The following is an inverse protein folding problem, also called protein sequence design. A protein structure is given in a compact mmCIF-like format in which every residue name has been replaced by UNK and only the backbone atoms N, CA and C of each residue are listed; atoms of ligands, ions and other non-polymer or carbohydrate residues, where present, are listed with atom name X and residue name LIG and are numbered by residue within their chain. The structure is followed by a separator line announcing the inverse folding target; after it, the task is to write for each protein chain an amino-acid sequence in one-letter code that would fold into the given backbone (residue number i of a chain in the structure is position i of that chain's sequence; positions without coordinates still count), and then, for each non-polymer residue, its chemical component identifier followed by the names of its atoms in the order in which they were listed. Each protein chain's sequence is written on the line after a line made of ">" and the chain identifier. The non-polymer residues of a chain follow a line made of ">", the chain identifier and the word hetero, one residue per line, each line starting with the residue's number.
data_IF_636046269685
#
_entry.id   IF_636046269685
#
_cell.length_a   1.000
_cell.length_b   1.000
_cell.length_c   1.000
_cell.angle_alpha   90.00
_cell.angle_beta   90.00
_cell.angle_gamma   90.00
#
_symmetry.space_group_name_H-M   'P 1'
#
loop_
_entity.id
_entity.type
_entity.pdbx_description
1 polymer ?
#
# COMPACT_ATOMS: atom_id res chain seq x y z
N UNK A 1 9.68 -2.73 -23.30
CA UNK A 1 9.41 -2.23 -21.52
C UNK A 1 9.42 -3.63 -20.59
N UNK A 2 10.53 -4.19 -20.21
CA UNK A 2 10.11 -5.79 -19.28
C UNK A 2 9.90 -5.41 -17.65
N UNK A 3 8.95 -6.20 -17.26
CA UNK A 3 8.45 -6.36 -15.99
C UNK A 3 9.26 -6.79 -15.20
N UNK A 4 9.98 -6.39 -14.02
CA UNK A 4 10.94 -7.14 -13.07
C UNK A 4 9.75 -8.71 -12.76
N UNK A 5 10.70 -9.61 -13.12
CA UNK A 5 9.90 -11.36 -12.71
C UNK A 5 9.20 -10.92 -11.13
N UNK A 6 9.99 -10.53 -10.16
CA UNK A 6 9.81 -10.90 -8.85
C UNK A 6 8.84 -9.97 -8.42
N UNK A 7 8.84 -8.68 -8.88
CA UNK A 7 7.32 -7.88 -8.55
C UNK A 7 6.08 -8.32 -9.24
N UNK A 8 6.50 -8.67 -10.38
CA UNK A 8 5.30 -9.45 -10.67
C UNK A 8 4.47 -10.79 -10.05
N UNK A 9 5.73 -11.50 -9.48
CA UNK A 9 5.23 -12.65 -9.01
C UNK A 9 4.59 -12.20 -7.37
N UNK A 10 5.06 -11.20 -7.31
CA UNK A 10 4.27 -10.67 -5.41
C UNK A 10 3.36 -10.20 -6.34
N UNK A 11 3.03 -9.26 -7.03
CA UNK A 11 1.27 -8.93 -7.38
C UNK A 11 0.37 -10.31 -7.81
N UNK A 12 1.12 -10.81 -8.93
CA UNK A 12 -0.09 -11.84 -9.01
C UNK A 12 -0.34 -13.15 -7.92
N UNK A 13 0.17 -13.24 -7.50
CA UNK A 13 0.01 -13.62 -5.86
C UNK A 13 -1.05 -13.33 -4.88
N UNK A 14 -1.01 -11.89 -4.66
CA UNK A 14 -1.94 -11.51 -4.21
C UNK A 14 -2.90 -11.34 -4.86
N UNK A 15 -3.06 -11.07 -6.16
CA UNK A 15 -3.89 -10.83 -6.72
C UNK A 15 -5.19 -12.10 -6.57
N UNK A 16 -4.08 -13.13 -7.10
CA UNK A 16 -4.95 -14.07 -6.77
C UNK A 16 -5.82 -14.50 -5.55
N UNK A 17 -5.58 -13.88 -4.73
CA UNK A 17 -6.08 -14.01 -3.04
C UNK A 17 -7.25 -13.38 -3.05
N UNK A 18 -6.81 -11.84 -3.74
CA UNK A 18 -8.18 -10.74 -3.65
C UNK A 18 -8.63 -10.71 -4.62
N UNK A 19 -9.20 -11.76 -5.67
CA UNK A 19 -10.21 -11.17 -6.64
C UNK A 19 -9.34 -10.17 -7.99
N UNK A 20 -8.00 -10.04 -8.05
CA UNK A 20 -7.43 -9.18 -8.81
C UNK A 20 -7.60 -7.81 -7.87
N UNK A 21 -7.60 -7.72 -6.74
CA UNK A 21 -7.46 -6.48 -6.00
C UNK A 21 -6.00 -6.76 -5.00
N UNK A 22 -4.69 -6.80 -5.92
CA UNK A 22 -3.63 -6.43 -5.43
C UNK A 22 -3.27 -5.65 -4.46
N UNK A 23 -3.80 -4.09 -5.13
CA UNK A 23 -3.34 -2.35 -4.32
C UNK A 23 -4.49 -2.47 -3.34
N UNK A 24 -3.84 -1.83 -2.32
CA UNK A 24 -4.47 -0.74 -2.01
C UNK A 24 -3.84 0.53 -1.48
N UNK A 25 -4.57 1.24 -1.05
CA UNK A 25 -4.53 2.92 -0.96
C UNK A 25 -4.17 3.17 0.30
N UNK A 26 -3.21 3.57 0.53
CA UNK A 26 -2.76 4.28 2.19
C UNK A 26 -3.64 5.69 2.13
N UNK A 27 -4.35 5.54 3.05
CA UNK A 27 -5.56 6.83 3.43
C UNK A 27 -4.78 7.57 4.69
N UNK A 28 -4.83 8.52 5.04
CA UNK A 28 -4.70 9.45 6.43
C UNK A 28 -5.35 10.01 6.56
N UNK A 29 -5.75 9.99 8.47
CA UNK A 29 -6.90 10.51 8.65
C UNK A 29 -7.12 12.10 9.45
N UNK A 30 -7.29 12.93 8.56
CA UNK A 30 -7.02 14.53 8.59
C UNK A 30 -8.16 14.63 9.92
N UNK A 31 -7.31 15.50 11.07
CA UNK A 31 -7.42 16.21 12.05
C UNK A 31 -6.93 15.65 13.68
N UNK A 32 -6.09 14.93 13.72
CA UNK A 32 -5.60 14.14 14.53
C UNK A 32 -3.98 14.72 14.61
N UNK A 33 -3.80 15.11 15.58
CA UNK A 33 -2.03 15.52 16.04
C UNK A 33 -1.19 14.29 15.92
N UNK A 34 -1.67 13.48 15.73
CA UNK A 34 -0.14 12.38 15.23
C UNK A 34 -0.87 11.70 13.78
N UNK A 35 -0.35 11.36 12.84
CA UNK A 35 -1.08 11.15 11.47
C UNK A 35 -1.09 9.71 11.17
N UNK A 36 -2.58 9.40 11.36
CA UNK A 36 -3.15 7.89 11.39
C UNK A 36 -3.31 7.58 10.36
N UNK A 37 -2.44 6.49 9.46
CA UNK A 37 -2.43 5.74 8.40
C UNK A 37 -3.37 4.64 8.49
N UNK A 38 -4.22 4.82 7.49
CA UNK A 38 -5.34 2.78 6.90
C UNK A 38 -4.90 2.86 6.03
N UNK A 39 -4.86 1.03 5.40
CA UNK A 39 -5.02 0.23 4.64
C UNK A 39 -6.37 0.75 3.49
N UNK A 40 -6.23 1.13 3.24
CA UNK A 40 -7.59 1.17 2.12
C UNK A 40 -8.19 -0.26 1.51
N UNK A 41 -7.86 -1.15 1.74
CA UNK A 41 -8.53 -2.35 1.53
C UNK A 41 -8.55 -3.56 2.51
N UNK A 42 -8.30 -3.59 4.23
CA UNK A 42 -9.14 -3.71 5.29
C UNK A 42 -9.44 -2.72 5.94
N UNK A 43 -8.45 -1.84 6.14
CA UNK A 43 -9.45 -0.76 7.32
C UNK A 43 -8.38 -1.03 8.35
N UNK A 44 -7.18 -1.59 8.78
CA UNK A 44 -6.52 -2.08 9.84
C UNK A 44 -5.17 -0.31 9.44
N UNK A 45 -4.54 -0.21 10.78
CA UNK A 45 -3.84 0.92 11.19
C UNK A 45 -2.42 0.06 10.26
N UNK A 46 -2.02 1.38 9.55
CA UNK A 46 -0.64 1.54 9.24
C UNK A 46 0.07 2.07 10.02
N UNK A 47 1.60 1.78 10.13
CA UNK A 47 2.58 2.43 10.68
C UNK A 47 3.09 3.81 10.13
N UNK A 48 3.52 4.89 10.90
CA UNK A 48 4.48 5.71 9.85
C UNK A 48 5.50 5.35 9.25
N UNK A 49 6.35 4.41 9.76
CA UNK A 49 7.33 3.84 9.55
C UNK A 49 7.17 3.76 7.90
N UNK A 50 6.27 2.81 8.21
CA UNK A 50 5.54 1.94 6.50
C UNK A 50 5.20 2.83 5.58
N UNK A 51 5.00 4.27 5.65
CA UNK A 51 4.42 5.27 4.93
C UNK A 51 5.99 5.72 4.68
N UNK A 52 6.40 6.25 5.49
CA UNK A 52 7.78 6.79 5.03
C UNK A 52 8.81 6.12 4.01
N UNK A 53 8.81 4.68 4.51
CA UNK A 53 9.49 3.34 3.43
C UNK A 53 9.01 3.37 2.21
N UNK A 54 7.86 3.77 1.97
CA UNK A 54 6.90 4.05 0.61
C UNK A 54 7.25 5.34 -0.04
N UNK A 55 7.61 5.83 0.67
CA UNK A 55 8.06 7.78 0.27
C UNK A 55 9.43 7.37 -0.35
N UNK A 56 10.88 6.96 0.52
CA UNK A 56 11.77 6.91 -0.31
C UNK A 56 12.72 5.50 -0.65
N UNK A 57 11.58 4.55 -0.26
CA UNK A 57 12.73 3.08 -1.02
C UNK A 57 11.68 2.91 -2.15
N UNK A 58 12.21 2.40 -2.94
CA UNK A 58 12.13 1.55 -4.26
C UNK A 58 11.51 0.10 -4.12
N UNK A 59 11.01 -0.39 -3.68
CA UNK A 59 10.90 -1.31 -2.92
C UNK A 59 9.19 -1.65 -2.68
N UNK A 60 8.89 -2.73 -2.72
CA UNK A 60 6.96 -3.24 -2.86
C UNK A 60 7.20 -3.61 -0.86
N UNK A 61 6.12 -2.58 -0.65
CA UNK A 61 5.92 -2.62 0.56
C UNK A 61 4.57 -3.37 0.80
N UNK A 62 4.34 -3.74 1.69
CA UNK A 62 2.84 -4.76 1.55
C UNK A 62 2.02 -4.23 3.02
N UNK A 63 0.37 -4.56 2.93
CA UNK A 63 -0.39 -4.28 4.32
C UNK A 63 0.35 -5.37 5.37
N UNK A 64 0.35 -5.48 6.65
CA UNK A 64 0.55 -6.62 7.48
C UNK A 64 0.10 -7.20 7.57
N UNK A 65 -1.36 -6.88 7.38
CA UNK A 65 -2.91 -7.40 8.03
C UNK A 65 -3.26 -8.09 6.81
N UNK A 66 -3.57 -7.59 5.76
CA UNK A 66 -4.28 -8.44 4.37
C UNK A 66 -2.96 -8.68 3.19
N UNK A 67 -1.78 -8.32 3.43
CA UNK A 67 -0.79 -8.58 2.44
C UNK A 67 -0.93 -7.63 0.66
N UNK A 68 -1.66 -6.96 0.84
CA UNK A 68 -2.29 -5.92 -0.38
C UNK A 68 -0.72 -4.89 -0.38
N UNK A 69 -0.40 -4.58 -1.88
CA UNK A 69 0.72 -3.99 -1.97
C UNK A 69 -0.06 -2.58 -1.40
N UNK A 70 0.57 -1.64 -0.99
CA UNK A 70 0.44 -0.55 -0.27
C UNK A 70 0.93 0.83 -1.40
N UNK A 71 -0.17 1.29 -2.13
CA UNK A 71 0.18 2.46 -3.25
C UNK A 71 0.04 3.96 -1.99
N UNK A 72 0.88 4.96 -2.15
CA UNK A 72 0.38 6.10 -1.79
C UNK A 72 -0.70 6.93 -2.70
N UNK A 73 -1.69 7.22 -1.73
CA UNK A 73 -2.81 8.37 -2.87
C UNK A 73 -2.14 9.43 -3.18
N UNK A 74 -2.47 9.79 -4.12
CA UNK A 74 -2.32 11.31 -4.73
C UNK A 74 -2.94 12.32 -3.84
N UNK A 75 -2.93 12.56 -3.18
CA UNK A 75 -3.84 13.42 -2.19
C UNK A 75 -3.53 15.13 -2.92
N UNK A 76 -3.62 14.89 -4.36
CA UNK A 76 -3.28 15.65 -5.30
C UNK A 76 -4.51 15.75 -6.42
N UNK A 77 -5.48 15.87 -5.99
CA UNK A 77 -7.50 16.28 -7.00
C UNK A 77 -7.14 17.74 -6.98
N UNK A 78 -7.19 17.87 -8.04
CA UNK A 78 -6.88 19.36 -8.77
C UNK A 78 -7.83 20.49 -7.83
#
# INVERSE_FOLDING_TARGET
>A
HIIPGEPLQIFKRVAETYDGEALALVEQQEGNKSEVYTCGGCFMGITAESVNLLMTKDDIIRCPNCTRILVLGDSQEI
#
